data_IF_339053640374
#
_entry.id   IF_339053640374
#
_cell.length_a   1.000
_cell.length_b   1.000
_cell.length_c   1.000
_cell.angle_alpha   90.00
_cell.angle_beta   90.00
_cell.angle_gamma   90.00
#
_symmetry.space_group_name_H-M   'P 1'
#
loop_
_entity.id
_entity.type
_entity.pdbx_description
1 polymer ?
#
# COMPACT_ATOMS: atom_id res chain seq x y z
N UNK A 1 5.60 2.83 3.90
CA UNK A 1 6.46 1.75 5.18
C UNK A 1 7.69 2.64 5.06
N UNK A 2 8.74 2.39 5.77
CA UNK A 2 9.94 2.65 6.34
C UNK A 2 11.12 1.96 5.22
N UNK A 3 12.01 2.09 4.57
CA UNK A 3 13.23 1.36 3.98
C UNK A 3 13.75 0.55 4.86
N UNK A 4 13.54 1.07 6.13
CA UNK A 4 14.81 0.00 7.15
C UNK A 4 13.48 -1.25 7.15
N UNK A 5 12.30 -1.53 7.27
CA UNK A 5 11.57 -2.25 7.28
C UNK A 5 12.05 -4.11 7.11
N UNK A 6 12.01 -4.59 7.92
CA UNK A 6 12.71 -6.10 8.21
C UNK A 6 12.00 -6.98 7.04
N UNK A 7 12.25 -7.58 6.15
CA UNK A 7 11.48 -8.37 5.05
C UNK A 7 12.19 -9.77 5.24
N UNK A 8 11.70 -10.79 4.94
CA UNK A 8 12.15 -11.95 4.62
C UNK A 8 11.61 -12.58 3.25
N UNK A 9 12.23 -13.12 2.11
CA UNK A 9 11.39 -13.74 0.94
C UNK A 9 10.26 -14.40 1.24
N UNK A 10 9.69 -14.42 0.10
CA UNK A 10 8.20 -15.22 0.33
C UNK A 10 8.02 -16.66 0.51
N UNK A 11 9.29 -16.97 -0.06
CA UNK A 11 9.96 -19.12 0.05
C UNK A 11 10.10 -18.98 1.48
N UNK A 12 10.36 -18.41 2.27
CA UNK A 12 10.90 -18.60 3.42
C UNK A 12 10.07 -19.07 4.13
N UNK A 13 10.94 -20.43 4.91
CA UNK A 13 9.52 -21.04 5.33
C UNK A 13 10.73 -20.98 7.01
N UNK A 14 9.57 -22.16 8.14
CA UNK A 14 10.35 -22.04 9.15
C UNK A 14 10.50 -23.31 9.01
N UNK A 15 11.71 -23.62 10.22
CA UNK A 15 12.61 -24.82 9.85
C UNK A 15 13.06 -24.96 11.21
N UNK A 16 13.05 -26.83 12.23
CA UNK A 16 13.55 -27.30 13.09
C UNK A 16 14.89 -27.31 12.80
N UNK A 17 15.55 -27.13 13.87
CA UNK A 17 17.37 -27.59 13.79
C UNK A 17 16.72 -29.53 14.18
N UNK A 18 18.05 -29.91 13.85
CA UNK A 18 18.10 -31.16 14.12
C UNK A 18 18.27 -30.97 15.98
N UNK A 19 18.13 -32.09 16.52
CA UNK A 19 17.96 -31.88 17.72
C UNK A 19 18.23 -33.91 18.18
N UNK A 20 19.65 -33.50 18.94
CA UNK A 20 20.48 -34.72 19.51
C UNK A 20 20.82 -34.62 21.35
N UNK A 21 19.97 -34.12 21.14
CA UNK A 21 20.06 -33.32 22.80
C UNK A 21 18.91 -34.31 24.14
N UNK A 22 19.48 -33.82 25.42
CA UNK A 22 18.61 -34.20 26.29
C UNK A 22 17.15 -33.09 26.43
N UNK A 23 17.56 -31.91 26.16
CA UNK A 23 17.05 -30.55 26.69
C UNK A 23 15.61 -29.97 26.18
N UNK A 24 15.25 -28.82 26.17
CA UNK A 24 14.16 -28.55 25.40
C UNK A 24 14.09 -28.79 23.95
N UNK A 25 13.40 -29.42 23.10
CA UNK A 25 12.96 -29.33 21.79
C UNK A 25 12.91 -28.07 20.60
N UNK A 26 13.81 -28.27 19.73
CA UNK A 26 13.69 -27.08 19.25
C UNK A 26 12.18 -26.86 18.33
N UNK A 27 11.86 -25.48 18.62
CA UNK A 27 10.64 -24.93 17.87
C UNK A 27 11.04 -24.54 16.06
N UNK A 28 10.27 -25.10 15.56
CA UNK A 28 9.62 -23.87 14.19
C UNK A 28 10.42 -22.72 14.17
N UNK A 29 11.28 -21.79 13.70
CA UNK A 29 11.47 -20.94 13.29
C UNK A 29 11.79 -20.07 12.29
N UNK A 30 12.27 -18.80 11.40
CA UNK A 30 12.52 -18.29 10.32
C UNK A 30 13.74 -18.17 10.92
N UNK A 31 15.14 -18.82 10.19
CA UNK A 31 16.33 -19.04 10.30
C UNK A 31 17.22 -18.18 8.83
N UNK A 32 16.36 -17.88 7.87
CA UNK A 32 16.89 -17.40 6.94
C UNK A 32 16.71 -15.92 7.17
N UNK A 33 18.27 -15.05 6.77
CA UNK A 33 18.52 -13.96 6.84
C UNK A 33 17.21 -12.97 6.83
N UNK A 34 17.17 -11.57 7.73
CA UNK A 34 16.02 -10.50 7.77
C UNK A 34 17.18 -9.66 6.54
N UNK A 35 16.29 -8.83 5.67
CA UNK A 35 17.07 -8.38 5.09
C UNK A 35 15.75 -6.98 4.58
N UNK A 36 16.50 -5.53 4.63
CA UNK A 36 15.82 -4.36 4.45
C UNK A 36 14.90 -4.10 3.29
N UNK A 37 13.61 -3.75 3.02
CA UNK A 37 13.24 -3.23 2.03
C UNK A 37 13.87 -2.82 1.04
N UNK A 38 15.00 -1.87 1.46
CA UNK A 38 15.58 -1.18 0.70
C UNK A 38 16.52 -2.28 0.02
N UNK A 39 17.06 -2.68 0.82
CA UNK A 39 18.55 -4.07 0.45
C UNK A 39 17.96 -4.62 -0.57
N UNK A 40 16.49 -5.12 -0.49
CA UNK A 40 15.88 -6.52 -1.30
C UNK A 40 15.74 -5.95 -2.62
N UNK A 41 15.40 -4.50 -2.37
CA UNK A 41 15.06 -3.87 -3.82
C UNK A 41 16.25 -3.78 -4.82
N UNK A 42 17.33 -3.27 -4.01
CA UNK A 42 18.38 -2.89 -4.33
C UNK A 42 19.33 -4.03 -4.89
N UNK A 43 19.24 -5.66 -4.53
CA UNK A 43 19.10 -6.67 -4.94
C UNK A 43 18.60 -7.17 -6.35
N UNK A 44 17.17 -6.60 -6.16
CA UNK A 44 16.88 -6.90 -7.67
C UNK A 44 17.27 -6.27 -8.83
N UNK A 45 17.80 -4.85 -8.29
CA UNK A 45 18.49 -3.94 -9.39
C UNK A 45 17.11 -3.61 -10.11
N UNK A 46 17.63 -3.08 -11.68
CA UNK A 46 17.15 -1.70 -12.03
C UNK A 46 16.33 -2.85 -13.01
N UNK A 47 17.17 -3.89 -13.41
CA UNK A 47 16.47 -4.74 -14.53
C UNK A 47 15.34 -5.21 -14.40
N UNK A 48 14.58 -5.41 -12.96
CA UNK A 48 13.73 -5.82 -12.52
C UNK A 48 12.62 -4.77 -12.20
N UNK A 49 13.01 -3.58 -13.03
CA UNK A 49 11.82 -2.63 -12.89
C UNK A 49 11.52 -2.13 -13.68
N UNK A 50 9.99 -1.85 -13.81
CA UNK A 50 8.52 -1.84 -14.57
C UNK A 50 8.40 -0.55 -14.62
N UNK A 51 8.46 0.32 -16.33
CA UNK A 51 7.84 1.23 -16.15
C UNK A 51 5.98 1.13 -16.02
N UNK A 52 5.70 1.45 -15.51
CA UNK A 52 4.08 1.84 -15.05
C UNK A 52 3.62 3.20 -15.44
N UNK A 53 2.52 3.32 -16.41
CA UNK A 53 1.56 4.77 -16.04
C UNK A 53 0.41 4.19 -15.48
N UNK A 54 -0.22 5.14 -14.52
CA UNK A 54 -1.05 4.60 -13.57
C UNK A 54 -2.21 5.99 -13.85
N UNK A 55 -2.04 7.03 -14.64
CA UNK A 55 -3.41 7.65 -14.56
C UNK A 55 -2.46 8.85 -15.79
N UNK A 56 -3.53 9.85 -16.11
CA UNK A 56 -3.37 11.07 -17.01
C UNK A 56 -3.23 12.37 -15.99
N UNK A 57 -2.21 12.90 -15.63
CA UNK A 57 -2.14 14.21 -14.53
C UNK A 57 -2.16 15.43 -15.56
N UNK A 58 -2.40 16.28 -15.05
CA UNK A 58 -2.41 18.06 -15.61
C UNK A 58 -1.33 18.23 -16.76
N UNK A 59 -0.15 17.15 -16.38
CA UNK A 59 0.95 17.49 -17.38
C UNK A 59 1.13 16.30 -18.17
N UNK A 60 0.16 15.59 -18.58
CA UNK A 60 0.11 14.44 -18.85
C UNK A 60 0.56 12.97 -18.14
N UNK A 61 0.72 11.79 -18.68
CA UNK A 61 0.10 10.63 -18.00
C UNK A 61 1.33 10.65 -16.81
N UNK A 62 1.07 10.53 -15.40
CA UNK A 62 2.00 9.65 -14.84
C UNK A 62 2.55 8.10 -14.77
N UNK A 63 3.91 8.84 -14.65
CA UNK A 63 4.42 7.54 -15.36
C UNK A 63 5.89 7.69 -14.10
N UNK A 64 6.12 6.02 -13.92
CA UNK A 64 7.31 5.78 -12.74
C UNK A 64 8.09 4.48 -13.21
N UNK A 65 8.68 4.29 -12.26
CA UNK A 65 9.39 2.65 -12.28
C UNK A 65 9.15 1.48 -11.28
N UNK A 66 8.97 0.93 -11.20
CA UNK A 66 8.23 0.03 -9.61
C UNK A 66 9.01 -1.19 -10.08
N UNK A 67 9.88 -2.02 -8.59
CA UNK A 67 9.74 -3.04 -8.21
C UNK A 67 8.29 -3.75 -7.89
N UNK A 68 8.15 -4.85 -7.64
CA UNK A 68 6.66 -5.59 -6.93
C UNK A 68 7.15 -6.91 -6.50
N UNK A 69 7.67 -7.41 -5.54
CA UNK A 69 7.78 -8.52 -4.90
C UNK A 69 6.77 -8.72 -3.91
N UNK A 70 7.52 -10.14 -4.06
CA UNK A 70 6.28 -11.37 -3.00
C UNK A 70 7.29 -11.37 -1.70
N UNK A 71 6.81 -10.78 -0.62
CA UNK A 71 7.78 -10.98 0.88
C UNK A 71 6.89 -10.98 1.58
N UNK A 72 7.82 -11.91 3.25
CA UNK A 72 7.34 -12.31 4.22
C UNK A 72 7.72 -10.68 5.18
N UNK A 73 6.86 -9.84 5.49
CA UNK A 73 7.11 -8.61 6.51
C UNK A 73 7.06 -9.60 7.61
N UNK A 74 8.73 -9.32 8.25
CA UNK A 74 9.28 -9.67 9.60
C UNK A 74 9.76 -9.36 10.33
N UNK A 75 8.77 -7.67 10.76
CA UNK A 75 8.92 -6.55 11.81
C UNK A 75 8.55 -7.14 12.79
N UNK A 76 9.39 -6.36 13.92
CA UNK A 76 9.36 -6.83 15.73
C UNK A 76 6.97 -7.59 15.80
N UNK A 77 6.70 -6.08 15.26
CA UNK A 77 5.29 -5.87 15.61
C UNK A 77 4.46 -7.00 15.17
N UNK A 78 4.83 -7.65 13.60
CA UNK A 78 3.52 -8.32 12.72
C UNK A 78 4.80 -10.02 13.56
N UNK A 79 5.71 -10.27 13.95
CA UNK A 79 6.10 -11.32 14.58
C UNK A 79 5.30 -11.65 15.91
N UNK A 80 5.04 -10.62 16.84
CA UNK A 80 4.84 -10.69 17.67
C UNK A 80 3.07 -11.08 17.83
N UNK A 81 2.44 -10.60 16.49
CA UNK A 81 1.13 -10.64 16.78
C UNK A 81 0.55 -12.21 15.84
N UNK A 82 1.94 -12.79 14.91
CA UNK A 82 1.49 -13.97 14.73
C UNK A 82 2.18 -15.07 15.68
N UNK A 83 2.20 -15.12 17.01
CA UNK A 83 2.45 -15.93 18.10
C UNK A 83 3.83 -16.87 17.59
N UNK A 84 4.58 -16.73 16.89
CA UNK A 84 5.28 -18.03 16.31
C UNK A 84 4.75 -19.18 15.36
N UNK A 85 3.54 -18.37 14.57
CA UNK A 85 2.97 -18.68 13.36
C UNK A 85 3.68 -18.70 12.16
N UNK A 86 2.84 -18.50 11.13
CA UNK A 86 3.45 -18.70 9.78
C UNK A 86 3.25 -16.88 9.38
N UNK A 87 4.31 -16.22 8.86
CA UNK A 87 4.16 -14.84 8.30
C UNK A 87 3.57 -14.81 7.09
N UNK A 88 2.45 -13.59 6.87
CA UNK A 88 1.93 -13.90 6.00
C UNK A 88 2.86 -13.47 4.48
N UNK A 89 2.41 -14.06 3.25
CA UNK A 89 3.04 -13.01 2.00
C UNK A 89 2.14 -12.17 1.62
N UNK A 90 3.09 -10.81 1.27
CA UNK A 90 2.02 -9.99 0.77
C UNK A 90 3.01 -9.19 -0.33
N UNK A 91 2.40 -8.24 -0.93
CA UNK A 91 2.97 -7.36 -2.12
C UNK A 91 4.02 -6.33 -0.94
N UNK A 92 5.27 -6.30 -1.87
CA UNK A 92 6.15 -5.00 -1.50
C UNK A 92 6.39 -4.91 -2.99
N UNK A 93 5.68 -3.43 -2.79
CA UNK A 93 6.05 -2.15 -3.67
C UNK A 93 6.56 -1.04 -3.75
N UNK A 94 7.80 -0.99 -4.97
CA UNK A 94 9.02 -0.36 -4.68
C UNK A 94 9.10 0.70 -5.74
N UNK A 95 8.68 2.29 -5.63
CA UNK A 95 9.13 3.16 -6.53
C UNK A 95 10.38 3.11 -6.57
N UNK A 96 11.22 3.39 -7.35
CA UNK A 96 12.48 3.66 -8.27
C UNK A 96 12.11 4.62 -9.16
N UNK A 97 12.06 5.75 -9.09
CA UNK A 97 12.38 7.21 -10.20
C UNK A 97 13.45 7.08 -11.19
N UNK A 98 13.48 8.06 -12.84
CA UNK A 98 14.61 7.77 -13.44
C UNK A 98 15.49 9.07 -12.38
N UNK A 99 16.50 8.51 -12.87
CA UNK A 99 17.69 9.67 -12.04
C UNK A 99 17.75 9.27 -10.80
N UNK A 100 17.18 8.75 -10.09
CA UNK A 100 17.26 8.35 -8.57
C UNK A 100 18.52 7.36 -8.28
N UNK A 101 19.27 7.38 -7.30
CA UNK A 101 20.24 6.29 -7.04
C UNK A 101 19.54 5.23 -6.36
N UNK A 102 18.49 4.74 -5.79
CA UNK A 102 17.94 4.70 -4.88
C UNK A 102 16.14 4.18 -5.01
N UNK A 103 15.51 3.66 -4.72
CA UNK A 103 14.17 3.38 -4.77
C UNK A 103 13.22 4.45 -3.05
N UNK A 104 12.67 5.59 -4.07
CA UNK A 104 12.08 6.52 -3.26
C UNK A 104 11.02 6.31 -1.81
N UNK A 105 10.29 5.28 -2.78
CA UNK A 105 8.86 4.94 -1.62
C UNK A 105 8.20 3.51 -1.77
N UNK A 106 7.94 3.56 -0.64
CA UNK A 106 7.45 2.02 -0.57
C UNK A 106 6.31 1.84 0.00
N UNK A 107 5.23 0.90 -0.45
CA UNK A 107 4.48 0.05 0.26
C UNK A 107 4.29 -1.25 0.67
N UNK A 108 3.61 -2.10 0.95
CA UNK A 108 3.13 -3.44 1.40
C UNK A 108 1.81 -3.28 1.26
N UNK A 109 1.48 -4.80 0.53
CA UNK A 109 -0.16 -4.54 0.10
C UNK A 109 -0.37 -6.09 0.46
N UNK A 110 -1.76 -6.40 1.07
CA UNK A 110 -2.65 -7.95 1.43
C UNK A 110 -3.03 -8.02 0.09
N UNK A 111 -3.24 -7.56 -1.09
CA UNK A 111 -3.57 -7.86 -2.46
C UNK A 111 -3.50 -9.27 -2.75
N UNK A 112 -5.10 -9.61 -3.69
CA UNK A 112 -4.43 -11.23 -3.97
C UNK A 112 -2.92 -11.09 -5.01
N UNK A 113 -2.44 -12.19 -4.95
CA UNK A 113 -0.94 -12.44 -5.89
C UNK A 113 -1.11 -12.71 -7.44
N UNK A 114 -2.81 -12.69 -7.65
CA UNK A 114 -2.48 -12.45 -8.96
C UNK A 114 -2.91 -10.53 -9.49
N UNK A 115 -2.78 -10.05 -8.52
CA UNK A 115 -3.28 -8.43 -8.91
C UNK A 115 -2.46 -7.76 -9.98
N UNK A 116 -3.18 -7.50 -11.11
CA UNK A 116 -2.39 -6.64 -12.24
C UNK A 116 -1.43 -5.58 -11.90
N UNK A 117 0.29 -5.63 -11.87
CA UNK A 117 1.06 -4.51 -11.55
C UNK A 117 0.10 -2.89 -11.93
N UNK A 118 -0.34 -2.78 -12.91
CA UNK A 118 -0.84 -1.45 -13.23
C UNK A 118 -1.67 -0.67 -11.62
N UNK A 119 -2.48 -2.16 -11.34
CA UNK A 119 -4.00 -1.61 -10.40
C UNK A 119 -3.34 -1.34 -9.17
N UNK A 120 -2.41 -2.22 -9.04
CA UNK A 120 -1.04 -2.54 -7.50
C UNK A 120 -0.73 -1.13 -7.53
N UNK A 121 -0.23 -0.54 -8.42
CA UNK A 121 0.63 0.89 -8.35
C UNK A 121 -0.48 2.05 -8.61
N UNK A 122 -1.87 1.75 -9.38
CA UNK A 122 -3.10 2.76 -9.28
C UNK A 122 -3.38 2.86 -7.68
N UNK A 123 -3.78 1.86 -6.59
CA UNK A 123 -3.65 2.07 -5.79
C UNK A 123 -2.67 2.16 -4.48
N UNK A 124 -1.29 2.26 -4.85
CA UNK A 124 -0.82 2.67 -4.38
C UNK A 124 -0.32 4.12 -4.12
N UNK A 125 -0.75 4.84 -5.29
CA UNK A 125 -1.00 6.22 -5.62
C UNK A 125 -2.17 6.88 -5.75
N UNK A 126 -3.05 6.04 -5.46
CA UNK A 126 -4.55 7.34 -4.90
C UNK A 126 -4.50 8.14 -4.10
N UNK A 127 -3.96 8.02 -3.49
CA UNK A 127 -2.96 9.27 -2.33
C UNK A 127 -3.80 10.59 -2.86
N UNK A 128 -3.50 10.99 -4.00
CA UNK A 128 -3.78 12.36 -4.55
C UNK A 128 -5.45 12.30 -4.99
N UNK A 129 -5.43 11.34 -5.27
CA UNK A 129 -7.41 11.28 -5.14
C UNK A 129 -8.14 11.67 -4.24
N UNK A 130 -7.86 10.81 -3.41
CA UNK A 130 -7.95 11.30 -1.25
C UNK A 130 -8.20 12.59 -0.89
N UNK A 131 -6.62 13.75 -1.28
CA UNK A 131 -6.45 14.67 -0.86
C UNK A 131 -6.94 15.67 -1.93
N UNK A 132 -7.84 14.98 -3.20
CA UNK A 132 -8.65 16.14 -3.79
C UNK A 132 -10.45 15.74 -3.48
N UNK A 133 -10.30 14.50 -3.18
CA UNK A 133 -12.18 13.98 -2.69
C UNK A 133 -12.20 14.58 -1.50
N UNK A 134 -11.17 15.39 -0.25
CA UNK A 134 -11.29 15.46 0.56
C UNK A 134 -11.39 16.99 0.71
N UNK A 135 -10.57 17.68 -0.76
CA UNK A 135 -11.08 19.14 -0.52
C UNK A 135 -12.26 19.54 -1.02
N UNK A 136 -13.17 18.68 -1.87
CA UNK A 136 -14.50 18.53 -1.91
C UNK A 136 -15.26 18.86 -0.97
N UNK A 137 -14.85 17.36 -0.22
CA UNK A 137 -15.91 17.39 1.00
C UNK A 137 -15.97 18.70 1.84
N UNK A 138 -14.68 19.16 2.28
CA UNK A 138 -14.49 20.45 2.81
C UNK A 138 -15.18 21.84 2.35
N UNK A 139 -14.27 22.18 1.20
CA UNK A 139 -14.43 23.62 0.59
C UNK A 139 -15.85 23.14 -0.18
N UNK A 140 -16.56 22.57 -1.04
CA UNK A 140 -17.61 22.36 -2.18
C UNK A 140 -18.67 21.51 -0.97
N UNK A 141 -18.59 21.11 -0.38
CA UNK A 141 -19.53 20.06 0.43
C UNK A 141 -19.40 20.52 2.20
N UNK A 142 -18.95 21.43 2.52
CA UNK A 142 -19.22 21.87 3.90
C UNK A 142 -19.11 20.83 4.97
N UNK A 143 -18.17 19.87 5.09
CA UNK A 143 -17.98 18.87 5.52
C UNK A 143 -16.90 19.34 7.58
N UNK A 144 -16.26 20.35 7.08
CA UNK A 144 -16.31 21.58 8.61
C UNK A 144 -17.06 22.24 8.41
N UNK A 145 -17.94 22.67 8.15
CA UNK A 145 -18.73 23.79 8.34
C UNK A 145 -19.70 23.37 9.51
N UNK A 146 -19.69 22.26 10.05
CA UNK A 146 -20.92 22.01 11.10
C UNK A 146 -20.60 22.79 12.55
N UNK A 147 -21.43 23.40 12.75
CA UNK A 147 -21.67 24.47 14.23
C UNK A 147 -22.30 23.73 15.38
N UNK A 148 -23.13 22.79 15.06
CA UNK A 148 -23.74 22.32 16.43
C UNK A 148 -22.77 21.21 17.56
N UNK A 149 -23.02 21.75 18.76
CA UNK A 149 -22.17 20.42 19.71
C UNK A 149 -22.82 19.07 19.89
N UNK A 150 -23.82 18.25 19.76
CA UNK A 150 -24.08 17.28 19.57
C UNK A 150 -23.29 16.35 18.60
N UNK A 151 -22.82 14.93 19.39
CA UNK A 151 -22.52 13.93 18.44
C UNK A 151 -23.16 13.49 17.17
N UNK A 152 -24.75 13.42 17.65
CA UNK A 152 -25.60 13.00 16.57
C UNK A 152 -25.58 13.55 15.67
N UNK A 153 -25.80 15.13 15.97
CA UNK A 153 -25.64 16.36 15.23
C UNK A 153 -24.82 16.22 14.10
N UNK A 154 -23.76 16.15 14.58
CA UNK A 154 -21.95 15.34 13.89
C UNK A 154 -22.36 14.56 12.40
N UNK A 155 -22.43 13.68 13.38
CA UNK A 155 -23.00 12.31 12.25
C UNK A 155 -23.80 12.26 11.62
N UNK A 156 -25.14 13.04 11.58
CA UNK A 156 -26.12 13.28 10.87
C UNK A 156 -25.22 14.21 9.53
N UNK A 157 -24.80 15.52 9.82
CA UNK A 157 -23.76 16.02 9.08
C UNK A 157 -23.14 15.50 8.35
N UNK A 158 -22.09 14.82 8.93
CA UNK A 158 -20.93 14.36 8.05
C UNK A 158 -21.87 13.06 7.20
N UNK A 159 -22.45 12.47 7.24
CA UNK A 159 -23.58 11.53 6.62
C UNK A 159 -23.75 12.22 5.54
N UNK A 160 -24.89 13.18 5.59
CA UNK A 160 -25.50 13.94 4.54
C UNK A 160 -24.38 14.53 3.88
N UNK A 161 -23.49 14.96 4.01
CA UNK A 161 -21.88 15.65 2.94
C UNK A 161 -21.57 14.22 2.27
N UNK A 162 -21.18 13.02 2.83
CA UNK A 162 -20.62 12.02 2.08
C UNK A 162 -21.73 11.53 1.19
N UNK A 163 -22.86 11.74 1.44
CA UNK A 163 -24.18 11.16 0.71
C UNK A 163 -24.04 12.31 -0.79
N UNK A 164 -24.09 13.71 -0.58
CA UNK A 164 -24.06 14.42 -1.47
C UNK A 164 -22.83 14.42 -2.06
N UNK A 165 -21.42 14.41 -1.53
CA UNK A 165 -20.49 13.53 -2.21
C UNK A 165 -20.52 12.24 -3.15
N UNK A 166 -20.98 11.04 -2.78
CA UNK A 166 -21.28 10.22 -3.57
C UNK A 166 -22.33 9.97 -4.77
N UNK A 167 -23.07 11.22 -4.77
CA UNK A 167 -24.07 11.75 -5.13
C UNK A 167 -23.15 12.66 -6.69
N UNK A 168 -22.82 13.20 -6.56
CA UNK A 168 -21.94 14.24 -7.09
C UNK A 168 -20.53 13.57 -7.95
N UNK A 169 -20.36 12.63 -7.63
CA UNK A 169 -19.04 11.52 -7.79
C UNK A 169 -19.90 10.29 -9.25
N UNK A 170 -21.09 10.02 -8.34
CA UNK A 170 -21.46 9.35 -9.43
C UNK A 170 -22.29 10.00 -11.00
N UNK A 171 -22.40 10.87 -10.76
CA UNK A 171 -23.23 12.43 -11.83
C UNK A 171 -21.61 12.78 -13.04
N UNK A 172 -20.88 12.72 -11.90
CA UNK A 172 -19.48 12.93 -12.82
C UNK A 172 -19.02 11.48 -13.55
N UNK A 173 -19.33 10.16 -13.41
CA UNK A 173 -19.28 9.18 -13.94
C UNK A 173 -19.88 8.60 -15.36
N UNK A 174 -21.20 9.34 -14.40
CA UNK A 174 -21.83 9.07 -16.06
C UNK A 174 -22.56 10.11 -16.87
N UNK A 175 -21.71 11.17 -16.97
CA UNK A 175 -22.23 12.63 -17.61
C UNK A 175 -23.31 12.34 -18.68
N UNK A 176 -24.43 12.76 -18.15
CA UNK A 176 -25.40 13.00 -18.85
C UNK A 176 -25.38 13.67 -20.51
N UNK A 177 -24.38 14.31 -20.46
CA UNK A 177 -23.72 15.48 -21.72
C UNK A 177 -22.50 15.10 -21.28
N UNK A 178 -21.52 14.90 -22.73
CA UNK A 178 -19.91 15.08 -22.80
C UNK A 178 -19.78 16.38 -22.35
N UNK A 179 -18.48 16.58 -21.17
CA UNK A 179 -17.70 17.64 -21.01
C UNK A 179 -16.73 17.76 -22.58
N UNK A 180 -17.29 19.31 -22.22
CA UNK A 180 -16.66 20.23 -23.80
C UNK A 180 -14.87 19.69 -23.98
N UNK A 181 -14.21 19.71 -24.82
CA UNK A 181 -12.95 19.16 -25.42
C UNK A 181 -12.22 20.56 -24.80
#
# INVERSE_FOLDING_TARGET
MRSDTALLEAEACRSVAPYAGTGRRPVPRYRQRRISARQLVLEGGRRALHTVRWRTGSKGPLRSRFAALRVRPAGVRIRRAYAGGELPVCWLLAEWPPGEPEPTKYWLSTLPGDIPLRRLVGLAKIRWRIEHDYRELKTGLGLDHFEGRTWSGWHHHVTLVSVAHAFCTLERLNPKAPAAA
#
